data_IF_255673635943
#
_entry.id   IF_255673635943
#
_cell.length_a   1.000
_cell.length_b   1.000
_cell.length_c   1.000
_cell.angle_alpha   90.00
_cell.angle_beta   90.00
_cell.angle_gamma   90.00
#
_symmetry.space_group_name_H-M   'P 1'
#
loop_
_entity.id
_entity.type
_entity.pdbx_description
1 polymer ?
#
# COMPACT_ATOMS: atom_id res chain seq x y z
N UNK A 1 -11.80 6.11 -13.68
CA UNK A 1 -11.43 6.75 -12.01
C UNK A 1 -10.04 5.93 -11.97
N UNK A 2 -8.91 7.40 -11.53
CA UNK A 2 -7.77 7.40 -11.53
C UNK A 2 -7.77 6.26 -10.42
N UNK A 3 -6.79 4.85 -10.91
CA UNK A 3 -6.20 3.85 -9.94
C UNK A 3 -5.77 4.62 -8.29
N UNK A 4 -5.15 5.73 -8.22
CA UNK A 4 -4.11 6.45 -7.24
C UNK A 4 -5.32 6.84 -6.35
N UNK A 5 -6.32 7.45 -6.80
CA UNK A 5 -7.49 7.82 -6.15
C UNK A 5 -8.15 7.00 -5.51
N UNK A 6 -8.33 5.40 -5.84
CA UNK A 6 -8.99 4.55 -5.67
C UNK A 6 -8.07 4.03 -4.29
N UNK A 7 -6.97 3.97 -4.70
CA UNK A 7 -6.17 3.29 -3.55
C UNK A 7 -5.69 4.35 -2.64
N UNK A 8 -5.70 5.51 -2.47
CA UNK A 8 -5.98 6.85 -1.31
C UNK A 8 -7.01 6.75 -0.52
N UNK A 9 -8.39 6.83 -1.31
CA UNK A 9 -9.36 6.32 -1.06
C UNK A 9 -10.27 5.32 0.33
N UNK A 10 -9.12 4.42 -0.30
CA UNK A 10 -9.47 3.16 0.13
C UNK A 10 -8.47 3.15 1.52
N UNK A 11 -7.39 3.50 1.45
CA UNK A 11 -6.24 3.64 2.49
C UNK A 11 -7.18 4.60 3.69
N UNK A 12 -7.90 6.04 3.32
CA UNK A 12 -8.32 6.61 4.17
C UNK A 12 -9.21 6.11 4.84
N UNK A 13 -10.39 5.00 4.13
CA UNK A 13 -11.38 4.69 4.40
C UNK A 13 -10.88 3.41 5.54
N UNK A 14 -9.98 2.75 5.09
CA UNK A 14 -9.17 2.01 5.77
C UNK A 14 -8.80 2.24 7.58
N UNK A 15 -8.34 3.58 7.29
CA UNK A 15 -8.07 4.62 8.42
C UNK A 15 -9.28 4.61 9.65
N UNK A 16 -10.27 5.25 8.86
CA UNK A 16 -10.92 5.70 9.14
C UNK A 16 -12.22 4.34 9.90
N UNK A 17 -12.56 3.26 9.28
CA UNK A 17 -12.71 2.05 10.09
C UNK A 17 -12.17 1.65 11.92
N UNK A 18 -10.84 1.67 11.32
CA UNK A 18 -10.18 1.45 12.35
C UNK A 18 -10.12 2.41 13.52
N UNK A 19 -10.30 3.90 13.30
CA UNK A 19 -10.37 4.88 14.51
C UNK A 19 -11.51 4.31 14.96
N UNK A 20 -13.11 4.72 14.15
CA UNK A 20 -14.24 4.22 14.75
C UNK A 20 -14.10 3.27 15.50
N UNK A 21 -13.57 1.52 14.44
CA UNK A 21 -13.88 0.78 15.74
C UNK A 21 -13.18 0.23 16.46
N UNK A 22 -12.18 0.72 16.90
CA UNK A 22 -11.17 0.93 17.98
C UNK A 22 -11.80 2.09 19.61
N UNK A 23 -12.32 3.05 18.67
CA UNK A 23 -12.66 3.80 19.77
C UNK A 23 -14.21 3.50 20.24
N UNK A 24 -15.14 2.88 19.80
CA UNK A 24 -16.45 2.20 19.49
C UNK A 24 -16.47 0.43 20.20
N UNK A 25 -15.25 -0.07 20.63
CA UNK A 25 -15.08 -1.23 20.74
C UNK A 25 -15.48 -1.87 19.95
N UNK A 26 -15.86 -1.82 18.43
CA UNK A 26 -16.58 -2.81 17.59
C UNK A 26 -15.29 -4.02 16.90
N UNK A 27 -14.91 -4.91 17.06
CA UNK A 27 -14.12 -5.70 17.05
C UNK A 27 -13.87 -6.16 15.26
N UNK A 28 -14.70 -6.42 14.94
CA UNK A 28 -15.55 -6.34 13.60
C UNK A 28 -15.08 -5.17 12.62
N UNK A 29 -15.28 -4.37 13.17
CA UNK A 29 -14.93 -3.28 12.04
C UNK A 29 -13.86 -3.06 11.70
N UNK A 30 -12.87 -2.91 13.16
CA UNK A 30 -11.62 -2.85 13.44
C UNK A 30 -10.86 -3.76 12.47
N UNK A 31 -11.16 -4.84 12.66
CA UNK A 31 -10.64 -6.65 11.91
C UNK A 31 -10.86 -5.85 9.99
N UNK A 32 -11.92 -5.41 9.21
CA UNK A 32 -12.15 -5.09 8.47
C UNK A 32 -11.29 -3.62 8.41
N UNK A 33 -10.78 -3.32 8.75
CA UNK A 33 -9.82 -1.60 8.79
C UNK A 33 -8.53 -2.60 8.68
N UNK A 34 -8.38 -3.23 9.37
CA UNK A 34 -6.71 -3.83 9.41
C UNK A 34 -6.82 -4.70 8.02
N UNK A 35 -7.61 -5.53 7.51
CA UNK A 35 -8.16 -6.72 6.30
C UNK A 35 -7.75 -5.10 5.25
N UNK A 36 -8.49 -4.49 5.20
CA UNK A 36 -8.20 -3.35 3.75
C UNK A 36 -7.15 -2.62 3.94
N UNK A 37 -6.74 -2.57 4.93
CA UNK A 37 -5.04 -1.71 5.36
C UNK A 37 -4.15 -2.68 4.48
N UNK A 38 -3.94 -3.87 5.40
CA UNK A 38 -3.09 -4.77 5.01
C UNK A 38 -3.07 -5.31 3.22
N UNK A 39 -4.26 -5.39 3.11
CA UNK A 39 -4.36 -5.36 1.30
C UNK A 39 -4.01 -4.12 0.44
N UNK A 40 -4.20 -2.95 1.03
CA UNK A 40 -3.12 -1.78 0.12
C UNK A 40 -1.89 -1.54 0.73
N UNK A 41 -1.82 -2.18 1.78
CA UNK A 41 0.12 -2.28 2.27
C UNK A 41 0.61 -3.37 0.85
N UNK A 42 0.43 -4.33 0.81
CA UNK A 42 0.69 -5.38 -0.10
C UNK A 42 0.24 -5.10 -1.76
N UNK A 43 -0.44 -4.73 -2.24
CA UNK A 43 -0.63 -3.99 -3.34
C UNK A 43 0.29 -2.62 -3.65
N UNK A 44 0.27 -2.33 -2.73
CA UNK A 44 1.73 -1.32 -2.75
C UNK A 44 2.77 -1.59 -2.92
N UNK A 45 3.43 -2.45 -2.18
CA UNK A 45 4.71 -2.97 -1.55
C UNK A 45 5.01 -3.98 -3.30
N UNK A 46 4.09 -4.51 -3.66
CA UNK A 46 4.45 -5.26 -5.20
C UNK A 46 4.04 -4.44 -5.88
N UNK A 47 3.40 -3.69 -5.93
CA UNK A 47 3.91 -2.20 -7.14
C UNK A 47 4.98 -1.17 -7.03
N UNK A 48 5.60 -1.37 -5.90
CA UNK A 48 6.41 -0.42 -5.96
C UNK A 48 7.94 -1.66 -6.01
N UNK A 49 7.82 -3.08 -5.43
CA UNK A 49 8.81 -3.75 -5.49
C UNK A 49 9.08 -4.70 -6.84
N UNK A 50 7.85 -4.95 -7.05
CA UNK A 50 7.84 -6.02 -8.17
C UNK A 50 7.25 -5.75 -9.67
N UNK A 51 6.21 -5.01 -9.85
CA UNK A 51 5.56 -4.68 -11.05
C UNK A 51 6.41 -3.81 -11.56
N UNK A 52 7.24 -2.63 -11.40
CA UNK A 52 8.82 -2.29 -12.26
C UNK A 52 7.78 -1.20 -13.13
N UNK A 53 6.50 -0.93 -13.61
CA UNK A 53 5.88 -0.80 -14.75
C UNK A 53 4.43 -0.79 -14.90
N UNK A 54 4.00 -0.31 -13.76
CA UNK A 54 2.80 -0.12 -14.43
C UNK A 54 2.42 1.87 -13.43
N UNK A 55 2.57 2.76 -14.50
CA UNK A 55 2.14 4.20 -14.83
C UNK A 55 0.69 4.65 -14.25
N UNK A 56 0.34 3.36 -13.31
CA UNK A 56 -0.86 3.41 -12.80
C UNK A 56 -0.97 4.43 -11.46
N UNK A 57 0.19 4.27 -11.14
CA UNK A 57 1.04 5.55 -9.68
C UNK A 57 1.80 6.23 -9.65
N UNK A 58 2.46 6.64 -10.94
CA UNK A 58 3.64 8.16 -10.95
C UNK A 58 3.03 9.13 -12.15
N UNK A 59 2.17 9.20 -13.06
CA UNK A 59 1.37 10.17 -13.62
C UNK A 59 2.63 10.80 -14.10
N UNK A 60 3.89 10.07 -14.53
CA UNK A 60 4.54 11.26 -15.37
C UNK A 60 4.76 10.37 -16.30
N UNK A 61 4.04 11.17 -17.94
CA UNK A 61 4.45 10.65 -19.26
C UNK A 61 5.56 10.48 -19.52
N UNK A 62 6.68 11.42 -18.70
CA UNK A 62 8.35 11.02 -18.91
C UNK A 62 8.26 9.51 -17.79
N UNK A 63 7.98 8.19 -18.40
CA UNK A 63 8.75 7.19 -17.84
C UNK A 63 9.83 7.52 -18.46
N UNK A 64 10.97 7.54 -17.13
CA UNK A 64 12.38 7.76 -17.66
C UNK A 64 12.08 6.36 -17.65
N UNK A 65 12.95 5.13 -18.53
CA UNK A 65 13.23 4.18 -18.71
C UNK A 65 13.52 3.29 -17.29
N UNK A 66 13.47 2.38 -16.47
CA UNK A 66 13.63 1.67 -14.97
C UNK A 66 14.99 1.57 -15.33
N UNK A 67 15.43 1.11 -16.68
CA UNK A 67 16.78 0.71 -17.13
C UNK A 67 17.77 2.20 -17.13
N UNK A 68 17.40 3.54 -17.44
CA UNK A 68 17.88 4.71 -17.26
C UNK A 68 17.54 5.51 -15.72
N UNK A 69 16.86 4.78 -14.92
CA UNK A 69 16.77 5.59 -13.61
C UNK A 69 18.29 5.11 -12.88
N UNK A 70 18.25 6.53 -11.95
CA UNK A 70 19.51 6.23 -11.11
C UNK A 70 19.72 5.01 -9.85
N UNK A 71 20.79 4.83 -9.77
CA UNK A 71 20.75 3.49 -9.05
C UNK A 71 20.17 3.99 -7.55
N UNK A 72 20.57 4.95 -6.94
CA UNK A 72 19.99 5.02 -5.30
C UNK A 72 18.47 5.08 -5.57
N UNK A 73 17.31 5.63 -6.78
CA UNK A 73 15.75 5.29 -7.48
C UNK A 73 15.90 4.42 -7.52
N UNK A 74 16.56 3.08 -7.63
CA UNK A 74 16.34 1.77 -7.65
C UNK A 74 16.02 1.43 -6.38
N UNK A 75 17.18 1.65 -5.78
CA UNK A 75 17.43 1.20 -4.40
C UNK A 75 16.24 1.30 -3.51
N UNK A 76 15.95 2.90 -3.14
CA UNK A 76 15.26 3.51 -2.48
C UNK A 76 13.56 2.73 -2.81
N UNK A 77 12.84 2.54 -4.49
CA UNK A 77 11.87 2.07 -4.72
C UNK A 77 11.71 0.58 -4.22
N UNK A 78 12.72 -0.12 -4.72
CA UNK A 78 12.77 -1.33 -3.66
C UNK A 78 12.94 -1.73 -2.08
N UNK A 79 13.47 -0.68 -1.23
CA UNK A 79 13.64 -0.80 -0.23
C UNK A 79 11.96 -0.24 0.41
N UNK A 80 11.24 0.38 -0.09
CA UNK A 80 10.02 1.22 0.09
C UNK A 80 9.05 -0.17 -0.18
N UNK A 81 9.27 -0.92 -1.41
CA UNK A 81 8.16 -1.39 -1.57
C UNK A 81 8.35 -3.20 -0.82
N UNK A 82 9.49 -3.16 -0.37
CA UNK A 82 9.62 -4.47 0.54
C UNK A 82 9.00 -3.91 2.14
N UNK A 83 9.29 -2.84 2.44
CA UNK A 83 9.07 -1.97 3.53
C UNK A 83 7.38 -2.01 3.79
N UNK A 84 6.76 -1.73 2.71
CA UNK A 84 5.31 -2.49 2.06
C UNK A 84 4.95 -3.67 2.18
N UNK A 85 5.43 -4.41 1.51
CA UNK A 85 4.91 -6.19 1.91
C UNK A 85 5.19 -6.44 3.00
N UNK A 86 6.16 -5.94 3.91
CA UNK A 86 6.53 -6.84 5.43
C UNK A 86 5.28 -5.76 6.23
N UNK A 87 5.12 -4.43 5.97
CA UNK A 87 4.21 -3.95 6.86
C UNK A 87 2.89 -4.50 6.24
N UNK A 88 2.12 -4.80 5.46
CA UNK A 88 1.21 -5.78 5.07
C UNK A 88 1.07 -7.55 5.68
N UNK A 89 2.20 -7.56 5.73
CA UNK A 89 2.33 -9.35 6.29
C UNK A 89 2.01 -8.61 8.00
N UNK A 90 2.72 -8.17 8.31
CA UNK A 90 2.78 -7.85 9.75
C UNK A 90 1.27 -7.41 10.28
N UNK A 91 0.71 -6.81 9.37
CA UNK A 91 -1.02 -6.45 9.87
C UNK A 91 -1.90 -7.35 9.87
N UNK A 92 -1.70 -8.64 8.93
CA UNK A 92 -2.35 -9.66 9.01
C UNK A 92 -1.97 -10.73 10.31
N UNK A 93 -0.56 -10.91 10.60
CA UNK A 93 -0.26 -12.17 11.21
C UNK A 93 -0.41 -11.60 13.13
N UNK A 94 -0.39 -9.78 13.10
CA UNK A 94 -1.09 -9.68 14.56
C UNK A 94 -2.06 -9.10 14.80
N UNK A 95 -2.94 -8.63 13.49
CA UNK A 95 -4.20 -8.06 13.78
C UNK A 95 -5.75 -8.88 13.04
N UNK A 96 -5.27 -9.96 12.06
CA UNK A 96 -6.29 -10.64 11.97
C UNK A 96 -5.92 -11.95 12.25
N UNK A 97 -5.24 -13.18 12.37
CA UNK A 97 -4.70 -13.96 12.55
C UNK A 97 -3.98 -14.23 14.23
#
# INVERSE_FOLDING_TARGET
MNGRLLFALGLLLSVILLVIGNLATLPLISLIGYGLMSLMFLIAGFTMAILRHTGALTANEKNVAWDEAPGELKAMTMVIGLGFLAAGVFVIFNYIF
#
